data_IF_879921374483
#
_entry.id   IF_879921374483
#
_cell.length_a   1.000
_cell.length_b   1.000
_cell.length_c   1.000
_cell.angle_alpha   90.00
_cell.angle_beta   90.00
_cell.angle_gamma   90.00
#
_symmetry.space_group_name_H-M   'P 1'
#
loop_
_entity.id
_entity.type
_entity.pdbx_description
1 polymer ?
#
# COMPACT_ATOMS: atom_id res chain seq x y z
N UNK A 1 1.68 17.51 -50.37
CA UNK A 1 1.80 16.03 -49.25
C UNK A 1 2.78 15.64 -48.62
N UNK A 2 3.11 15.46 -47.53
CA UNK A 2 2.47 14.79 -46.58
C UNK A 2 2.63 15.40 -45.14
N UNK A 3 1.68 15.85 -44.65
CA UNK A 3 1.46 16.22 -43.02
C UNK A 3 2.21 15.46 -42.33
N UNK A 4 2.76 15.66 -41.16
CA UNK A 4 2.47 15.14 -39.65
C UNK A 4 2.97 16.33 -38.84
N UNK A 5 1.52 16.41 -38.08
CA UNK A 5 1.71 17.28 -36.85
C UNK A 5 2.02 15.99 -35.65
N UNK A 6 3.04 16.56 -35.07
CA UNK A 6 3.89 16.28 -33.55
C UNK A 6 3.08 16.66 -32.96
N UNK A 7 1.89 16.61 -32.74
CA UNK A 7 0.86 16.73 -31.60
C UNK A 7 1.60 16.17 -30.35
N UNK A 8 2.19 17.54 -29.24
CA UNK A 8 2.59 17.26 -28.32
C UNK A 8 1.82 15.76 -27.36
N UNK A 9 2.74 14.76 -26.98
CA UNK A 9 2.43 13.89 -26.54
C UNK A 9 1.20 14.27 -24.84
N UNK A 10 0.16 14.39 -24.88
CA UNK A 10 -0.85 14.31 -24.08
C UNK A 10 -0.04 13.90 -22.55
N UNK A 11 0.17 14.93 -21.88
CA UNK A 11 0.71 14.28 -20.21
C UNK A 11 0.24 12.74 -19.93
N UNK A 12 1.66 12.42 -19.46
CA UNK A 12 1.91 11.25 -19.11
C UNK A 12 1.52 11.21 -17.29
N UNK A 13 0.25 10.67 -17.28
CA UNK A 13 -0.27 11.05 -15.51
C UNK A 13 0.80 10.35 -14.79
N UNK A 14 1.55 11.11 -14.20
CA UNK A 14 2.16 10.65 -13.23
C UNK A 14 0.81 9.51 -12.40
N UNK A 15 1.29 7.92 -12.60
CA UNK A 15 0.62 7.01 -11.62
C UNK A 15 0.97 6.78 -10.33
N UNK A 16 -0.01 7.40 -9.23
CA UNK A 16 0.02 6.98 -8.04
C UNK A 16 0.21 5.62 -7.32
N UNK A 17 1.55 5.07 -6.95
CA UNK A 17 0.95 3.69 -6.61
C UNK A 17 1.33 3.44 -5.44
N UNK A 18 0.29 3.26 -4.23
CA UNK A 18 0.52 2.19 -3.33
C UNK A 18 0.70 1.07 -3.00
N UNK A 19 2.16 0.79 -2.62
CA UNK A 19 2.92 0.20 -2.16
C UNK A 19 3.09 -0.41 -0.79
N UNK A 20 2.83 -1.72 -1.16
CA UNK A 20 2.69 -2.57 0.46
C UNK A 20 4.32 -3.59 0.27
N UNK A 21 4.57 -3.82 1.32
CA UNK A 21 5.98 -4.73 1.89
C UNK A 21 5.17 -5.79 3.43
N UNK A 22 5.52 -6.27 3.31
CA UNK A 22 5.27 -7.87 4.20
C UNK A 22 6.67 -8.26 4.95
N UNK A 23 7.12 -7.69 6.14
CA UNK A 23 8.20 -7.77 6.54
C UNK A 23 8.57 -8.60 8.19
N UNK A 24 9.46 -9.05 8.70
CA UNK A 24 9.23 -9.55 10.03
C UNK A 24 9.39 -8.35 11.23
N UNK A 25 8.83 -8.30 12.43
CA UNK A 25 9.02 -7.11 13.31
C UNK A 25 10.98 -6.72 13.75
N UNK A 26 11.37 -7.85 13.44
CA UNK A 26 12.92 -6.64 13.43
C UNK A 26 13.28 -5.72 12.36
N UNK A 27 12.82 -6.30 11.25
CA UNK A 27 13.52 -5.17 10.13
C UNK A 27 11.79 -4.02 10.21
N UNK A 28 11.04 -4.39 10.69
CA UNK A 28 9.98 -3.50 10.73
C UNK A 28 10.49 -2.75 11.64
N UNK A 29 11.03 -2.82 13.07
CA UNK A 29 11.43 -1.85 14.28
C UNK A 29 12.89 -0.86 13.64
N UNK A 30 13.75 -1.69 12.64
CA UNK A 30 14.86 -1.15 12.34
C UNK A 30 14.05 -0.03 11.40
N UNK A 31 13.12 -0.07 10.32
CA UNK A 31 12.66 0.90 9.09
C UNK A 31 12.34 2.31 10.00
N UNK A 32 11.65 2.10 11.47
CA UNK A 32 11.32 3.08 11.94
C UNK A 32 12.71 4.16 12.07
N UNK A 33 14.10 3.75 12.32
CA UNK A 33 14.86 4.78 12.90
C UNK A 33 15.81 4.78 11.32
N UNK A 34 15.58 4.21 10.19
CA UNK A 34 16.88 3.97 9.23
C UNK A 34 16.09 4.23 7.91
N UNK A 35 15.96 4.84 6.79
CA UNK A 35 15.76 5.33 6.19
C UNK A 35 16.06 4.15 4.79
N UNK A 36 16.86 3.74 5.37
CA UNK A 36 17.62 2.95 4.14
C UNK A 36 17.28 1.65 3.85
N UNK A 37 17.00 1.06 4.41
CA UNK A 37 16.11 -0.30 4.98
C UNK A 37 14.59 -0.14 4.10
N UNK A 38 13.74 1.02 4.19
CA UNK A 38 13.06 1.12 3.24
C UNK A 38 13.12 1.36 1.77
N UNK A 39 14.35 2.10 1.93
CA UNK A 39 15.10 2.21 0.21
C UNK A 39 15.55 1.01 -0.40
N UNK A 40 15.76 0.13 0.27
CA UNK A 40 16.72 -1.22 0.47
C UNK A 40 15.23 -2.22 -0.32
N UNK A 41 13.91 -2.09 0.42
CA UNK A 41 12.67 -2.86 -0.18
C UNK A 41 12.10 -2.62 -0.91
N UNK A 42 11.75 -1.31 -1.19
CA UNK A 42 11.27 -0.45 -2.38
C UNK A 42 12.23 -0.12 -3.59
N UNK A 43 13.23 0.32 -3.39
CA UNK A 43 14.03 0.99 -4.62
C UNK A 43 15.63 0.13 -4.95
N UNK A 44 15.71 -0.62 -4.49
CA UNK A 44 17.08 -1.60 -4.45
C UNK A 44 16.71 -2.39 -5.31
N UNK A 45 18.23 -2.36 -6.20
CA UNK A 45 18.16 -3.75 -6.95
C UNK A 45 17.77 -5.05 -6.53
N UNK A 46 18.17 -5.28 -5.27
CA UNK A 46 18.23 -6.57 -4.42
C UNK A 46 17.73 -5.91 -3.13
N UNK A 47 16.38 -6.96 -2.62
CA UNK A 47 15.99 -6.70 -1.62
C UNK A 47 16.44 -7.27 -0.13
N UNK A 48 16.05 -6.76 0.77
CA UNK A 48 17.00 -7.50 2.06
C UNK A 48 16.79 -8.47 1.90
N UNK A 49 17.52 -9.57 2.85
CA UNK A 49 17.36 -10.77 2.96
C UNK A 49 16.19 -11.25 4.08
N UNK A 50 15.48 -11.94 3.63
CA UNK A 50 14.45 -12.66 4.39
C UNK A 50 12.88 -11.38 3.83
N UNK A 51 12.86 -10.90 2.55
CA UNK A 51 11.78 -10.06 1.74
C UNK A 51 12.23 -10.87 0.53
N UNK A 52 11.36 -11.90 -0.11
CA UNK A 52 10.81 -12.35 -1.48
C UNK A 52 9.79 -11.52 -2.02
N UNK A 53 10.31 -9.88 -2.92
CA UNK A 53 9.13 -9.20 -3.38
C UNK A 53 7.87 -9.83 -4.87
N UNK A 54 8.57 -10.86 -4.94
CA UNK A 54 7.03 -11.41 -5.60
C UNK A 54 6.31 -11.97 -4.68
N UNK A 55 6.72 -12.12 -3.40
CA UNK A 55 5.16 -12.96 -2.80
C UNK A 55 4.98 -11.94 -1.67
N UNK A 56 5.97 -11.11 -1.12
CA UNK A 56 5.17 -10.19 -0.21
C UNK A 56 5.58 -8.51 -0.73
N UNK A 57 5.79 -8.64 -1.73
CA UNK A 57 5.00 -7.17 -2.10
C UNK A 57 4.35 -6.88 -2.87
N UNK A 58 3.07 -6.27 -2.86
CA UNK A 58 2.10 -5.82 -3.68
C UNK A 58 2.13 -4.23 -4.42
N UNK A 59 1.30 -3.72 -5.45
CA UNK A 59 1.22 -2.54 -5.67
C UNK A 59 -0.11 -2.14 -6.16
N UNK A 60 -0.68 -1.15 -6.20
CA UNK A 60 -2.22 -0.69 -6.18
C UNK A 60 -2.20 0.52 -6.63
N UNK A 61 -2.89 0.84 -7.36
CA UNK A 61 -3.45 2.32 -7.93
C UNK A 61 -4.48 2.92 -6.76
N UNK A 62 -3.17 3.87 -5.98
CA UNK A 62 -3.67 4.51 -5.09
C UNK A 62 -5.34 5.46 -5.58
N UNK A 63 -4.93 6.33 -6.77
CA UNK A 63 -6.30 7.10 -7.51
C UNK A 63 -7.40 6.34 -7.53
N UNK A 64 -7.33 4.98 -7.91
CA UNK A 64 -8.38 4.13 -7.98
C UNK A 64 -9.09 3.67 -6.62
N UNK A 65 -8.09 3.52 -6.32
CA UNK A 65 -8.65 3.33 -4.55
C UNK A 65 -9.19 4.58 -3.79
N UNK A 66 -8.42 5.74 -3.38
CA UNK A 66 -9.59 6.82 -2.83
C UNK A 66 -10.65 7.07 -3.49
N UNK A 67 -10.91 6.75 -5.32
CA UNK A 67 -12.50 7.09 -5.86
C UNK A 67 -13.28 5.93 -4.90
N UNK A 68 -12.74 4.93 -5.14
CA UNK A 68 -13.71 3.86 -4.33
C UNK A 68 -14.26 4.18 -3.41
N UNK A 69 -13.19 4.46 -2.16
CA UNK A 69 -13.48 4.83 -1.28
C UNK A 69 -14.71 6.20 -0.94
N UNK A 70 -14.37 7.21 -1.71
CA UNK A 70 -15.08 8.05 -1.98
C UNK A 70 -16.24 8.38 -2.05
N UNK A 71 -17.06 6.96 -3.54
CA UNK A 71 -17.85 6.67 -3.82
C UNK A 71 -18.26 5.72 -2.62
N UNK A 72 -17.78 4.83 -2.08
CA UNK A 72 -18.83 4.30 -0.86
C UNK A 72 -19.13 5.14 0.34
N UNK A 73 -17.94 5.88 0.61
CA UNK A 73 -19.01 7.03 1.78
C UNK A 73 -19.94 7.55 1.18
N UNK A 74 -19.60 8.18 -0.36
CA UNK A 74 -21.27 8.98 -0.82
C UNK A 74 -22.54 8.42 -0.83
N UNK A 75 -21.97 6.87 -0.94
CA UNK A 75 -23.21 5.83 -0.90
C UNK A 75 -23.39 5.46 0.56
N UNK A 76 -22.96 5.82 1.74
CA UNK A 76 -23.44 5.54 3.01
C UNK A 76 -22.39 3.98 3.99
N UNK A 77 -21.47 3.64 3.08
CA UNK A 77 -20.88 2.77 3.14
C UNK A 77 -19.31 2.83 3.97
N UNK A 78 -19.86 1.59 5.19
CA UNK A 78 -18.03 2.50 6.13
C UNK A 78 -17.04 1.96 5.55
N UNK A 79 -15.66 2.46 5.53
CA UNK A 79 -14.74 2.49 4.89
C UNK A 79 -13.48 2.47 5.76
N UNK A 80 -13.99 2.78 7.16
CA UNK A 80 -12.86 2.94 8.50
C UNK A 80 -10.91 2.21 8.10
N UNK A 81 -11.41 0.93 8.09
CA UNK A 81 -10.46 0.45 8.12
C UNK A 81 -9.67 -0.07 6.70
N UNK A 82 -10.37 0.43 5.60
CA UNK A 82 -9.63 0.64 4.57
C UNK A 82 -9.14 1.53 4.25
N UNK A 83 -9.22 3.31 4.65
CA UNK A 83 -8.85 4.23 4.82
C UNK A 83 -7.45 4.02 6.34
N UNK A 84 -7.82 3.39 7.32
CA UNK A 84 -6.69 2.99 8.23
C UNK A 84 -5.33 2.34 6.78
N UNK A 85 -6.00 1.05 6.22
CA UNK A 85 -4.82 0.64 5.35
C UNK A 85 -4.15 1.24 4.11
N UNK A 86 -5.20 2.05 3.97
CA UNK A 86 -4.44 3.22 3.26
C UNK A 86 -3.44 4.36 4.07
N UNK A 87 -2.74 4.39 5.02
CA UNK A 87 -2.03 4.65 5.81
C UNK A 87 -2.43 6.02 6.04
N UNK A 88 -4.33 6.85 5.82
CA UNK A 88 -4.50 7.73 6.10
C UNK A 88 -4.93 8.33 7.76
N UNK A 89 -4.95 7.51 8.32
CA UNK A 89 -5.80 7.75 9.66
C UNK A 89 -4.71 7.03 10.38
N UNK A 90 -4.17 5.71 10.93
CA UNK A 90 -3.60 4.99 11.73
C UNK A 90 -2.35 4.18 11.05
N UNK A 91 -1.09 4.64 11.35
CA UNK A 91 0.26 3.73 11.06
C UNK A 91 1.10 4.59 11.87
N UNK A 92 2.43 3.55 12.09
CA UNK A 92 3.48 4.89 12.56
C UNK A 92 4.10 4.81 11.46
N UNK A 93 4.15 6.56 11.63
CA UNK A 93 4.89 7.31 10.25
C UNK A 93 6.55 6.79 10.40
N UNK A 94 7.04 6.23 9.39
CA UNK A 94 8.41 5.82 9.46
C UNK A 94 9.44 7.11 8.83
N UNK A 95 9.95 7.42 9.37
CA UNK A 95 11.31 7.86 8.72
C UNK A 95 12.21 7.98 7.45
N UNK A 96 10.87 7.71 6.26
CA UNK A 96 11.26 7.68 5.08
C UNK A 96 10.37 8.21 4.49
N UNK A 97 11.32 9.22 3.55
CA UNK A 97 10.07 9.94 1.97
C UNK A 97 10.21 8.99 0.87
N UNK A 98 8.49 8.61 1.12
CA UNK A 98 8.30 7.73 -0.98
C UNK A 98 7.25 9.04 -1.32
N UNK A 99 7.76 9.36 -1.95
CA UNK A 99 7.83 10.24 -3.17
C UNK A 99 6.67 11.22 -3.01
N UNK A 100 5.90 10.51 -2.81
CA UNK A 100 4.25 11.75 -2.47
C UNK A 100 3.82 11.82 -0.92
N UNK A 101 4.99 11.35 -0.27
CA UNK A 101 4.49 11.32 1.46
C UNK A 101 5.38 10.84 2.15
N UNK A 102 4.95 10.73 4.00
CA UNK A 102 6.08 9.37 4.40
C UNK A 102 5.08 8.24 3.94
N UNK A 103 6.32 7.12 4.60
CA UNK A 103 6.74 6.09 4.04
C UNK A 103 5.22 5.55 5.65
N UNK A 104 4.86 5.06 5.58
CA UNK A 104 4.06 4.21 6.83
C UNK A 104 3.95 2.91 7.24
N UNK A 105 3.89 2.46 8.18
CA UNK A 105 3.80 1.40 8.76
C UNK A 105 2.95 0.66 9.86
N UNK A 106 2.42 -0.72 9.59
CA UNK A 106 1.59 -1.36 10.80
C UNK A 106 2.78 -2.76 11.50
N UNK A 107 2.68 -2.85 13.05
CA UNK A 107 3.38 -3.66 13.56
C UNK A 107 2.35 -4.96 13.48
N UNK A 108 2.88 -5.81 13.72
CA UNK A 108 1.83 -7.67 13.13
C UNK A 108 0.86 -7.55 14.30
N UNK A 109 0.58 -6.88 15.47
CA UNK A 109 -0.86 -6.61 16.23
C UNK A 109 -1.70 -5.63 15.41
N UNK A 110 -1.41 -4.87 15.08
CA UNK A 110 -2.37 -3.79 13.47
C UNK A 110 -2.26 -4.73 12.66
N UNK A 111 -1.31 -5.21 11.64
CA UNK A 111 -1.79 -6.01 10.92
C UNK A 111 -3.29 -7.13 11.02
N UNK A 112 -2.76 -7.85 12.17
CA UNK A 112 -4.16 -8.57 12.81
C UNK A 112 -5.44 -7.84 12.62
N UNK A 113 -4.96 -6.71 13.65
CA UNK A 113 -6.79 -5.54 13.71
C UNK A 113 -7.15 -5.00 12.40
N UNK A 114 -6.26 -4.84 11.22
CA UNK A 114 -6.81 -4.77 9.75
C UNK A 114 -7.28 -5.46 9.17
N UNK A 115 -6.59 -6.73 9.56
CA UNK A 115 -7.36 -7.86 8.59
C UNK A 115 -8.88 -8.67 9.37
N UNK A 116 -8.98 -8.21 10.49
CA UNK A 116 -10.47 -8.57 10.91
C UNK A 116 -11.07 -7.34 10.54
N UNK A 117 -10.95 -6.47 10.92
CA UNK A 117 -11.84 -5.23 10.31
C UNK A 117 -12.33 -4.79 8.96
N UNK A 118 -11.13 -5.31 7.70
CA UNK A 118 -11.04 -5.49 6.09
C UNK A 118 -12.54 -6.18 6.31
N UNK A 119 -12.18 -7.26 6.86
CA UNK A 119 -13.03 -8.76 6.41
C UNK A 119 -14.28 -7.88 7.39
N UNK A 120 -14.35 -7.52 7.94
CA UNK A 120 -16.06 -6.63 8.82
C UNK A 120 -16.42 -5.95 7.64
N UNK A 121 -15.85 -5.25 7.34
CA UNK A 121 -16.48 -4.30 6.20
C UNK A 121 -17.49 -4.70 5.17
N UNK A 122 -17.10 -6.29 5.01
CA UNK A 122 -18.37 -6.93 4.01
C UNK A 122 -18.44 -6.09 2.41
N UNK A 123 -17.79 -5.61 1.78
CA UNK A 123 -17.56 -5.29 0.42
C UNK A 123 -17.25 -5.81 -0.74
N UNK A 124 -18.46 -5.99 -1.32
CA UNK A 124 -18.91 -6.85 -2.49
C UNK A 124 -17.69 -6.93 -3.35
N UNK A 125 -16.79 -7.86 -3.43
CA UNK A 125 -15.68 -8.18 -4.12
C UNK A 125 -15.01 -8.31 -5.58
N UNK A 126 -16.57 -7.84 -6.63
CA UNK A 126 -16.63 -7.68 -7.71
C UNK A 126 -15.57 -6.78 -8.31
N UNK A 127 -14.86 -5.97 -7.45
CA UNK A 127 -13.48 -5.22 -8.02
C UNK A 127 -12.59 -6.20 -7.19
N UNK A 128 -11.60 -6.13 -8.43
CA UNK A 128 -10.17 -7.17 -8.18
C UNK A 128 -9.12 -6.47 -6.58
N UNK A 129 -9.47 -4.62 -6.57
CA UNK A 129 -8.48 -4.28 -6.11
C UNK A 129 -8.47 -4.60 -4.79
N UNK A 130 -9.63 -4.97 -4.07
CA UNK A 130 -9.75 -4.72 -3.08
C UNK A 130 -9.59 -6.26 -1.95
N UNK A 131 -9.83 -7.20 -3.22
CA UNK A 131 -10.03 -8.34 -2.77
C UNK A 131 -7.95 -8.56 -2.76
N UNK A 132 -7.42 -8.10 -3.41
CA UNK A 132 -6.15 -7.73 -3.65
C UNK A 132 -5.81 -7.27 -2.01
N UNK A 133 -5.58 -6.06 -1.14
CA UNK A 133 -5.68 -5.65 0.04
C UNK A 133 -5.80 -6.42 0.97
N UNK A 134 -7.23 -6.71 1.42
CA UNK A 134 -7.76 -7.38 2.38
C UNK A 134 -7.50 -8.86 1.97
N UNK A 135 -6.87 -9.92 0.94
CA UNK A 135 -6.05 -10.77 1.43
C UNK A 135 -4.55 -10.48 1.51
N UNK A 136 -4.23 -9.56 1.15
CA UNK A 136 -2.73 -8.87 1.55
C UNK A 136 -2.59 -8.81 3.22
N UNK A 137 -3.32 -8.21 3.42
CA UNK A 137 -3.29 -8.29 5.24
C UNK A 137 -3.74 -9.44 5.94
N UNK A 138 -4.66 -9.88 5.47
CA UNK A 138 -4.93 -11.32 5.92
C UNK A 138 -3.57 -12.37 5.96
N UNK A 139 -3.39 -12.38 4.58
CA UNK A 139 -1.73 -13.71 4.37
C UNK A 139 -0.55 -12.61 5.27
N UNK A 140 -0.47 -11.82 5.62
CA UNK A 140 0.32 -10.53 6.32
C UNK A 140 0.40 -11.30 7.84
N UNK A 141 -1.18 -10.99 8.41
CA UNK A 141 -1.84 -11.50 9.56
C UNK A 141 -1.27 -13.26 9.80
N UNK A 142 -1.70 -14.22 8.92
CA UNK A 142 -1.31 -15.10 9.22
C UNK A 142 -0.23 -15.54 9.59
N UNK A 143 0.85 -14.96 8.71
CA UNK A 143 1.81 -14.79 8.94
C UNK A 143 2.56 -14.34 9.91
N UNK A 144 1.82 -13.46 11.01
CA UNK A 144 2.79 -12.63 11.91
C UNK A 144 3.78 -11.93 11.27
N UNK A 145 3.32 -11.37 9.76
CA UNK A 145 3.95 -10.43 9.70
C UNK A 145 3.70 -8.68 10.04
N UNK A 146 4.62 -8.32 10.12
CA UNK A 146 4.70 -6.47 10.06
C UNK A 146 4.27 -5.86 8.47
N UNK A 147 3.87 -5.07 8.39
CA UNK A 147 3.72 -4.17 7.23
C UNK A 147 4.01 -2.96 6.85
N UNK A 148 5.06 -2.45 5.69
CA UNK A 148 4.94 -1.23 5.69
C UNK A 148 5.01 -0.59 4.35
N UNK A 149 4.37 0.24 4.25
CA UNK A 149 3.75 0.68 2.84
C UNK A 149 4.37 2.39 2.34
N UNK A 150 3.28 3.21 1.69
CA UNK A 150 3.96 4.10 1.17
C UNK A 150 3.54 4.27 -0.35
N UNK A 151 3.21 5.85 -1.02
CA UNK A 151 2.41 6.29 -2.52
C UNK A 151 3.95 6.59 -3.04
N UNK A 152 4.17 5.87 -3.63
CA UNK A 152 5.06 5.72 -5.17
C UNK A 152 4.41 7.15 -6.50
#
# INVERSE_FOLDING_TARGET
>A
MGAHDGAPREGAAMSMWLEYAMVDEATFEKAKEDEGVCDAIFFADEAPAGVDRATQVIGLDYRTLSAMIEGMEEAGIGCDWTRRALGEEYGSELAFEFCYGPGFGFSPAEVKALAEGLAAEEWDPEDDYEENIARFFAKAAAAGKAVIGGVN
#
